data_IF_357514690129
#
_entry.id   IF_357514690129
#
_cell.length_a   1.000
_cell.length_b   1.000
_cell.length_c   1.000
_cell.angle_alpha   90.00
_cell.angle_beta   90.00
_cell.angle_gamma   90.00
#
_symmetry.space_group_name_H-M   'P 1'
#
loop_
_entity.id
_entity.type
_entity.pdbx_description
1 polymer ?
#
# COMPACT_ATOMS: atom_id res chain seq x y z
N UNK A 1 -23.31 0.52 31.66
CA UNK A 1 -21.69 0.57 31.62
C UNK A 1 -21.54 -1.00 30.89
N UNK A 2 -21.86 -0.40 29.53
CA UNK A 2 -21.15 -1.60 28.72
C UNK A 2 -19.68 -1.53 28.37
N UNK A 3 -18.88 -2.61 28.98
CA UNK A 3 -17.55 -2.38 28.44
C UNK A 3 -17.21 -2.91 27.01
N UNK A 4 -16.69 -2.35 26.65
CA UNK A 4 -16.46 -2.57 24.97
C UNK A 4 -15.16 -3.63 25.23
N UNK A 5 -15.55 -4.85 25.02
CA UNK A 5 -14.26 -6.17 25.16
C UNK A 5 -13.70 -6.06 24.19
N UNK A 6 -12.53 -5.45 24.23
CA UNK A 6 -11.17 -5.41 23.31
C UNK A 6 -10.62 -6.65 23.70
N UNK A 7 -10.87 -7.46 22.62
CA UNK A 7 -10.47 -9.10 22.32
C UNK A 7 -9.06 -8.75 21.84
N UNK A 8 -8.34 -8.83 22.64
CA UNK A 8 -6.59 -8.65 22.67
C UNK A 8 -6.61 -10.28 21.73
N UNK A 9 -6.14 -9.80 20.48
CA UNK A 9 -6.29 -10.81 19.77
C UNK A 9 -4.44 -10.99 19.62
N UNK A 10 -4.04 -11.51 21.39
CA UNK A 10 -2.74 -11.67 22.08
C UNK A 10 -2.60 -13.51 21.29
N UNK A 11 -3.67 -14.09 20.56
CA UNK A 11 -3.13 -15.30 20.05
C UNK A 11 -2.40 -15.53 18.99
N UNK A 12 -2.77 -14.38 18.13
CA UNK A 12 -1.74 -14.67 17.15
C UNK A 12 0.04 -14.95 16.98
N UNK A 13 0.49 -15.21 16.45
CA UNK A 13 1.96 -15.60 15.74
C UNK A 13 2.68 -13.92 16.23
N UNK A 14 3.99 -14.28 16.85
CA UNK A 14 4.87 -12.42 17.02
C UNK A 14 4.83 -12.39 15.49
N UNK A 15 4.92 -13.02 14.39
CA UNK A 15 5.05 -12.93 12.94
C UNK A 15 4.28 -12.45 12.76
N UNK A 16 2.99 -12.45 12.80
CA UNK A 16 1.94 -12.23 12.10
C UNK A 16 1.17 -10.57 12.46
N UNK A 17 1.56 -10.38 13.96
CA UNK A 17 1.80 -9.06 14.28
C UNK A 17 2.53 -8.26 13.77
N UNK A 18 3.86 -7.96 13.63
CA UNK A 18 4.96 -7.36 13.03
C UNK A 18 5.04 -7.93 11.59
N UNK A 19 4.35 -8.76 10.84
CA UNK A 19 4.09 -8.33 9.28
C UNK A 19 2.93 -7.48 9.30
N UNK A 20 1.98 -7.08 9.90
CA UNK A 20 0.79 -6.46 10.23
C UNK A 20 1.16 -5.13 10.09
N UNK A 21 2.36 -4.66 10.74
CA UNK A 21 2.40 -3.22 11.48
C UNK A 21 3.62 -2.80 10.53
N UNK A 22 4.47 -3.57 10.06
CA UNK A 22 5.53 -3.48 8.79
C UNK A 22 5.55 -4.05 7.66
N UNK A 23 3.77 -4.55 6.87
CA UNK A 23 3.77 -4.51 5.98
C UNK A 23 4.02 -4.71 4.65
N UNK A 24 4.51 -3.09 4.63
CA UNK A 24 5.86 -2.59 3.38
C UNK A 24 6.90 -3.00 3.31
N UNK A 25 7.56 -3.32 4.50
CA UNK A 25 9.04 -4.26 4.78
C UNK A 25 9.21 -5.72 4.19
N UNK A 26 8.14 -6.45 4.82
CA UNK A 26 7.70 -7.27 4.38
C UNK A 26 7.39 -8.00 2.50
N UNK A 27 6.29 -7.11 2.20
CA UNK A 27 6.27 -6.74 0.97
C UNK A 27 7.68 -6.79 0.26
N UNK A 28 8.36 -5.83 0.86
CA UNK A 28 9.63 -5.78 0.30
C UNK A 28 10.79 -7.19 -0.14
N UNK A 29 10.65 -7.31 1.16
CA UNK A 29 11.58 -8.55 0.94
C UNK A 29 11.02 -9.74 -0.04
N UNK A 30 9.58 -9.98 0.34
CA UNK A 30 9.21 -10.75 -0.63
C UNK A 30 9.26 -10.61 -2.16
N UNK A 31 9.22 -9.43 -2.50
CA UNK A 31 9.33 -9.02 -3.83
C UNK A 31 10.97 -9.42 -4.42
N UNK A 32 11.80 -8.52 -3.89
CA UNK A 32 13.24 -9.13 -3.54
C UNK A 32 13.72 -10.37 -4.33
N UNK A 33 13.07 -11.52 -2.70
CA UNK A 33 13.12 -12.98 -3.33
C UNK A 33 12.83 -13.64 -4.80
N UNK A 34 11.34 -12.70 -5.07
CA UNK A 34 10.84 -13.45 -6.10
C UNK A 34 10.38 -12.17 -7.23
N UNK A 35 12.07 -11.56 -7.84
CA UNK A 35 11.81 -10.72 -8.14
C UNK A 35 11.09 -10.71 -9.85
N UNK A 36 11.95 -11.77 -10.49
CA UNK A 36 11.77 -12.42 -12.09
C UNK A 36 10.45 -12.76 -12.32
N UNK A 37 9.50 -13.31 -11.37
CA UNK A 37 8.38 -13.85 -11.20
C UNK A 37 7.56 -12.56 -11.04
N UNK A 38 7.52 -11.69 -10.23
CA UNK A 38 6.46 -10.42 -9.60
C UNK A 38 6.40 -9.68 -11.10
N UNK A 39 7.47 -9.41 -11.76
CA UNK A 39 7.79 -8.57 -12.67
C UNK A 39 7.26 -9.09 -14.17
N UNK A 40 7.54 -10.11 -14.18
CA UNK A 40 6.57 -11.19 -15.54
C UNK A 40 5.14 -11.21 -15.05
N UNK A 41 4.70 -11.17 -13.99
CA UNK A 41 3.10 -11.12 -13.40
C UNK A 41 2.83 -9.97 -13.60
N UNK A 42 3.28 -8.91 -13.32
CA UNK A 42 2.76 -8.05 -13.37
C UNK A 42 2.66 -7.01 -15.24
N UNK A 43 3.58 -7.25 -15.51
CA UNK A 43 3.60 -7.25 -16.73
C UNK A 43 2.33 -7.69 -17.46
N UNK A 44 2.51 -8.90 -17.32
CA UNK A 44 1.14 -9.75 -18.34
C UNK A 44 -0.09 -9.23 -17.35
N UNK A 45 -0.55 -8.85 -16.23
CA UNK A 45 -1.59 -7.74 -15.58
C UNK A 45 -1.60 -6.27 -16.13
N UNK A 46 -0.39 -5.82 -16.78
CA UNK A 46 -0.84 -4.51 -17.45
C UNK A 46 -1.01 -4.69 -18.97
N UNK A 47 -0.74 -5.59 -19.52
CA UNK A 47 -1.16 -6.21 -20.93
C UNK A 47 -2.65 -6.42 -20.58
N UNK A 48 -2.79 -7.03 -20.07
CA UNK A 48 -4.28 -7.51 -19.77
C UNK A 48 -5.25 -6.36 -19.29
N UNK A 49 -4.90 -5.63 -18.73
CA UNK A 49 -5.61 -4.25 -18.21
C UNK A 49 -5.67 -3.55 -19.42
N UNK A 50 -4.83 -3.41 -20.30
CA UNK A 50 -4.93 -2.76 -21.27
C UNK A 50 -5.47 -2.99 -22.45
N UNK A 51 -5.86 -4.46 -22.66
CA UNK A 51 -6.65 -5.08 -23.40
C UNK A 51 -8.50 -5.13 -22.97
N UNK A 52 -8.38 -4.84 -21.53
CA UNK A 52 -9.59 -4.36 -21.44
C UNK A 52 -10.12 -3.12 -21.61
N UNK A 53 -9.24 -2.28 -21.22
CA UNK A 53 -9.32 -0.85 -21.52
C UNK A 53 -9.90 -0.47 -23.07
N UNK A 54 -9.11 -1.18 -24.51
CA UNK A 54 -9.32 -0.95 -25.24
C UNK A 54 -10.54 -1.86 -25.75
N UNK A 55 -10.63 -2.58 -25.58
CA UNK A 55 -11.90 -3.36 -25.80
C UNK A 55 -13.22 -2.44 -25.31
N UNK A 56 -13.32 -2.01 -23.84
CA UNK A 56 -14.30 -0.88 -23.48
C UNK A 56 -14.56 -0.08 -24.80
N UNK A 57 -13.19 0.59 -25.48
CA UNK A 57 -13.32 1.97 -25.18
C UNK A 57 -14.14 1.76 -27.25
N UNK A 58 -13.84 0.24 -27.90
CA UNK A 58 -14.49 -0.08 -29.04
C UNK A 58 -15.90 -0.40 -28.42
N UNK A 59 -16.14 -0.81 -27.23
CA UNK A 59 -17.58 -0.97 -27.32
C UNK A 59 -18.42 0.42 -26.93
N UNK A 60 -17.50 1.85 -26.64
CA UNK A 60 -18.64 2.67 -25.83
C UNK A 60 -18.87 2.90 -27.30
N UNK A 61 -17.80 3.20 -28.52
CA UNK A 61 -17.87 3.34 -30.22
C UNK A 61 -19.16 3.17 -30.97
N UNK A 62 -19.36 1.57 -30.62
CA UNK A 62 -20.81 0.53 -31.07
C UNK A 62 -22.10 0.95 -30.34
N UNK A 63 -22.37 1.99 -29.07
CA UNK A 63 -23.33 1.63 -28.47
C UNK A 63 -24.38 2.96 -29.30
N UNK A 64 -25.62 2.68 -29.66
CA UNK A 64 -26.50 3.32 -30.28
C UNK A 64 -27.18 4.40 -29.58
N UNK A 65 -27.34 4.12 -28.21
CA UNK A 65 -28.14 4.38 -27.88
C UNK A 65 -27.65 5.71 -26.78
N UNK A 66 -26.60 6.36 -27.42
CA UNK A 66 -25.12 7.05 -26.08
C UNK A 66 -24.96 8.25 -27.42
N UNK A 67 -25.46 9.44 -26.97
CA UNK A 67 -25.03 10.90 -28.20
C UNK A 67 -23.59 10.86 -28.00
N UNK A 68 -22.62 11.23 -29.05
CA UNK A 68 -21.08 11.53 -29.54
C UNK A 68 -20.58 12.20 -28.32
N UNK A 69 -21.08 13.38 -27.95
CA UNK A 69 -20.53 14.45 -26.91
C UNK A 69 -20.95 13.22 -25.83
N UNK A 70 -21.38 12.41 -25.07
CA UNK A 70 -21.21 11.64 -24.08
C UNK A 70 -20.76 10.80 -24.12
N UNK A 71 -20.18 9.73 -25.70
CA UNK A 71 -19.29 8.90 -26.00
C UNK A 71 -17.83 9.68 -25.60
N UNK A 72 -17.86 11.13 -26.40
CA UNK A 72 -16.43 11.43 -25.73
C UNK A 72 -15.96 11.57 -24.53
N UNK A 73 -16.75 12.46 -23.12
CA UNK A 73 -17.22 12.51 -22.36
C UNK A 73 -16.36 11.04 -21.31
N UNK A 74 -17.15 9.74 -21.88
CA UNK A 74 -17.00 8.42 -21.03
C UNK A 74 -15.66 8.26 -22.12
N UNK A 75 -15.16 8.29 -23.01
CA UNK A 75 -13.31 7.85 -23.43
C UNK A 75 -12.62 8.52 -22.48
N UNK A 76 -12.93 10.18 -22.69
CA UNK A 76 -11.90 10.83 -21.20
C UNK A 76 -11.54 10.48 -20.15
N UNK A 77 -12.78 9.92 -19.75
CA UNK A 77 -12.79 9.72 -18.30
C UNK A 77 -12.52 8.53 -17.96
N UNK A 78 -12.24 7.36 -18.90
CA UNK A 78 -11.81 6.25 -19.16
C UNK A 78 -9.90 6.26 -19.50
N UNK A 79 -9.59 7.40 -20.24
CA UNK A 79 -8.52 7.95 -20.67
C UNK A 79 -7.45 8.57 -19.21
N UNK A 80 -8.40 8.99 -18.64
CA UNK A 80 -7.41 9.58 -16.75
C UNK A 80 -7.52 8.92 -16.05
N UNK A 81 -8.36 7.65 -16.21
CA UNK A 81 -8.10 6.31 -15.01
C UNK A 81 -6.70 6.22 -15.26
N UNK A 82 -6.45 6.47 -13.71
CA UNK A 82 -4.65 5.14 -13.20
C UNK A 82 -4.68 4.50 -13.00
N UNK A 83 -4.22 3.47 -13.52
CA UNK A 83 -4.09 1.65 -13.15
C UNK A 83 -3.03 1.60 -11.79
N UNK A 84 -3.12 0.96 -11.15
CA UNK A 84 -2.70 0.55 -10.05
C UNK A 84 -2.32 -1.16 -9.97
N UNK A 85 -1.43 -1.66 -10.08
CA UNK A 85 -1.34 -2.74 -10.21
C UNK A 85 0.27 -3.40 -10.21
N UNK A 86 0.17 -4.75 -9.17
CA UNK A 86 0.82 -5.40 -8.50
C UNK A 86 1.31 -4.34 -7.07
N UNK A 87 2.59 -3.60 -7.58
CA UNK A 87 3.21 -3.20 -6.57
C UNK A 87 3.81 -1.73 -6.57
N UNK A 88 4.03 -0.59 -5.51
CA UNK A 88 4.26 0.57 -5.94
C UNK A 88 5.82 0.25 -6.01
N UNK A 89 6.74 0.79 -7.16
CA UNK A 89 8.01 1.17 -7.30
C UNK A 89 8.90 0.89 -6.49
N UNK A 90 8.41 1.99 -5.47
CA UNK A 90 9.13 2.27 -4.30
C UNK A 90 9.89 1.29 -3.60
N UNK A 91 8.85 0.27 -3.31
CA UNK A 91 9.29 -1.42 -2.34
C UNK A 91 10.83 -1.82 -3.18
N UNK A 92 10.57 -1.54 -4.44
CA UNK A 92 12.12 -1.88 -4.81
C UNK A 92 13.41 -0.85 -4.32
N UNK A 93 13.44 0.06 -3.73
CA UNK A 93 14.53 1.04 -3.01
C UNK A 93 14.39 0.59 -2.21
N UNK A 94 15.15 -0.77 -1.53
CA UNK A 94 15.53 -0.38 -0.03
C UNK A 94 16.23 -0.09 0.52
N UNK A 95 17.15 1.40 -0.33
CA UNK A 95 17.55 2.50 0.50
C UNK A 95 16.70 3.52 1.42
N UNK A 96 15.52 3.57 0.12
CA UNK A 96 14.60 4.75 0.61
C UNK A 96 13.42 4.28 1.56
N UNK A 97 13.29 2.61 1.68
CA UNK A 97 12.58 1.97 2.53
C UNK A 97 13.09 2.14 3.98
N UNK A 98 14.52 1.51 3.91
CA UNK A 98 16.05 2.20 5.19
C UNK A 98 15.21 3.07 5.74
N UNK A 99 15.92 4.11 4.84
CA UNK A 99 15.14 5.86 5.57
C UNK A 99 14.52 6.30 6.30
N UNK A 100 13.12 5.50 5.67
CA UNK A 100 11.46 6.00 6.40
C UNK A 100 11.26 5.19 7.27
N UNK A 101 12.15 4.38 7.90
CA UNK A 101 11.46 3.19 8.83
C UNK A 101 12.92 4.05 9.68
N UNK A 102 13.87 4.05 9.37
CA UNK A 102 15.11 4.84 10.67
C UNK A 102 14.29 6.45 10.83
N UNK A 103 13.72 6.85 10.26
CA UNK A 103 13.35 8.44 10.14
C UNK A 103 12.31 8.15 10.98
N UNK A 104 11.01 7.01 11.27
CA UNK A 104 10.14 6.68 12.12
C UNK A 104 10.20 5.99 13.19
N UNK A 105 12.10 6.28 13.52
CA UNK A 105 12.74 6.04 14.74
C UNK A 105 12.51 4.45 15.29
N UNK A 106 12.58 3.41 14.03
CA UNK A 106 12.77 1.71 14.80
C UNK A 106 13.87 1.56 14.28
N UNK A 107 14.76 1.78 15.98
CA UNK A 107 15.99 1.42 16.40
C UNK A 107 15.60 -0.31 17.02
N UNK A 108 16.01 -1.10 16.69
CA UNK A 108 15.87 -2.88 17.23
C UNK A 108 17.70 -2.62 17.81
N UNK A 109 17.25 -1.69 19.53
CA UNK A 109 18.77 -2.61 20.45
C UNK A 109 18.06 -3.49 21.45
N UNK A 110 18.18 -4.27 21.30
CA UNK A 110 18.21 -5.82 22.02
C UNK A 110 17.15 -5.21 23.48
N UNK A 111 15.96 -4.22 23.03
CA UNK A 111 14.69 -3.77 23.86
C UNK A 111 14.02 -4.99 24.29
N UNK A 112 12.72 -4.64 25.28
CA UNK A 112 12.23 -6.12 25.26
C UNK A 112 11.33 -6.19 24.28
N UNK A 113 10.74 -6.90 23.54
CA UNK A 113 9.34 -7.11 22.62
C UNK A 113 8.31 -6.11 22.57
N UNK A 114 7.83 -6.38 23.73
CA UNK A 114 6.72 -5.10 23.98
C UNK A 114 7.06 -3.74 23.63
N UNK A 115 7.95 -3.17 24.30
CA UNK A 115 8.63 -1.94 23.80
C UNK A 115 8.48 -1.73 21.95
N UNK A 116 9.61 -2.87 21.89
CA UNK A 116 9.86 -2.54 20.32
C UNK A 116 8.49 -2.29 19.82
N UNK A 117 7.15 -3.64 19.50
CA UNK A 117 6.00 -3.72 19.49
C UNK A 117 4.97 -2.34 19.55
N UNK A 118 4.93 -1.68 20.94
CA UNK A 118 4.45 -0.43 20.73
C UNK A 118 5.17 0.78 20.18
N UNK A 119 6.57 1.09 20.14
CA UNK A 119 7.15 1.65 19.35
C UNK A 119 6.81 1.51 17.86
N UNK A 120 6.75 0.58 17.33
CA UNK A 120 6.27 0.41 15.58
C UNK A 120 5.08 0.61 15.51
N UNK A 121 4.01 0.23 16.33
CA UNK A 121 2.27 0.74 16.66
C UNK A 121 2.34 1.88 16.55
N UNK A 122 3.15 3.00 17.04
CA UNK A 122 2.90 4.41 17.29
C UNK A 122 3.46 4.92 15.96
N UNK A 123 4.96 4.49 15.40
CA UNK A 123 4.85 4.88 14.23
C UNK A 123 4.03 4.82 12.98
N UNK A 124 3.57 3.84 12.80
CA UNK A 124 2.43 2.92 11.93
C UNK A 124 1.45 3.83 11.81
N UNK A 125 0.96 4.29 13.18
CA UNK A 125 -0.62 5.21 13.34
C UNK A 125 0.24 6.51 13.04
N UNK A 126 1.19 7.14 13.48
CA UNK A 126 1.71 8.20 12.85
C UNK A 126 1.97 8.34 11.37
N UNK A 127 2.19 7.54 10.97
CA UNK A 127 2.27 7.45 9.20
C UNK A 127 0.65 7.63 8.56
N UNK A 128 0.04 6.90 9.18
CA UNK A 128 -1.54 6.85 8.81
C UNK A 128 -2.12 8.58 8.64
N UNK A 129 -1.83 8.91 10.20
CA UNK A 129 -2.22 10.11 10.58
C UNK A 129 -1.78 11.22 9.72
N UNK A 130 -0.29 11.53 8.97
CA UNK A 130 0.17 12.27 8.57
C UNK A 130 -0.57 12.21 6.70
N UNK A 131 -1.07 11.35 6.49
CA UNK A 131 -1.54 11.10 5.14
C UNK A 131 -3.01 11.54 5.18
N UNK A 132 -3.92 11.80 6.04
CA UNK A 132 -4.58 12.81 6.15
C UNK A 132 -4.63 14.27 6.64
N UNK A 133 -3.60 14.85 6.42
CA UNK A 133 -3.35 15.86 6.45
C UNK A 133 -3.76 16.88 7.68
N UNK A 134 -3.54 15.92 8.85
CA UNK A 134 -3.02 16.26 10.27
C UNK A 134 -1.97 16.68 10.40
N UNK A 135 -1.61 17.54 10.41
CA UNK A 135 -0.41 18.50 10.61
C UNK A 135 0.46 18.50 12.22
N UNK A 136 -0.04 17.98 13.04
CA UNK A 136 0.49 18.07 14.54
C UNK A 136 1.16 16.87 14.95
N UNK A 137 1.17 15.42 14.46
CA UNK A 137 2.00 14.59 14.71
C UNK A 137 3.41 15.47 14.62
N UNK A 138 4.02 15.25 15.73
CA UNK A 138 5.81 14.93 15.57
C UNK A 138 5.84 13.67 15.06
N UNK A 139 6.93 13.54 13.99
CA UNK A 139 7.49 12.22 13.89
C UNK A 139 8.29 11.82 14.75
N UNK A 140 7.62 10.43 15.16
CA UNK A 140 8.75 9.36 16.71
C UNK A 140 10.12 10.39 17.28
N UNK A 141 10.23 11.22 17.82
CA UNK A 141 12.07 11.71 18.38
C UNK A 141 11.74 10.40 19.26
N UNK A 142 13.47 10.22 18.92
CA UNK A 142 13.74 9.57 19.90
C UNK A 142 14.47 9.75 21.15
N UNK A 143 13.67 9.47 21.93
CA UNK A 143 13.85 10.01 23.62
C UNK A 143 15.24 9.11 24.17
#
# INVERSE_FOLDING_TARGET
>A
MTGIGIKSDLTLPADDHISRIVSPLVGALYLHKHLDKVKKAKSEAEEMTGEIRSAFLDMVDKVDWMEPNIKDEAKKKVQAMTEVIGYPEELLDMAKLTARYTELGMRYQGRLYLVNYFEMVQCSMNDEFSKLGYLFLKPCEPS
#
